data_IF_120313836650
#
_entry.id   IF_120313836650
#
_cell.length_a   1.000
_cell.length_b   1.000
_cell.length_c   1.000
_cell.angle_alpha   90.00
_cell.angle_beta   90.00
_cell.angle_gamma   90.00
#
_symmetry.space_group_name_H-M   'P 1'
#
loop_
_entity.id
_entity.type
_entity.pdbx_description
1 polymer ?
#
# COMPACT_ATOMS: atom_id res chain seq x y z
N UNK A 1 -3.67 -1.39 18.05
CA UNK A 1 -3.26 -1.56 16.60
C UNK A 1 -1.89 -2.37 16.67
N UNK A 2 -1.80 -3.38 15.73
CA UNK A 2 -0.67 -3.98 15.23
C UNK A 2 -0.01 -3.19 13.98
N UNK A 3 1.58 -3.46 14.05
CA UNK A 3 1.87 -3.25 12.71
C UNK A 3 2.81 -4.13 12.22
N UNK A 4 2.77 -5.09 11.52
CA UNK A 4 3.46 -6.01 10.54
C UNK A 4 4.23 -5.91 9.66
N UNK A 5 5.68 -6.04 9.95
CA UNK A 5 7.04 -5.96 8.89
C UNK A 5 6.85 -7.39 8.29
N UNK A 6 6.67 -7.34 6.85
CA UNK A 6 7.34 -8.53 6.08
C UNK A 6 8.41 -8.39 4.97
N UNK A 7 9.27 -9.37 4.36
CA UNK A 7 10.01 -8.96 3.47
C UNK A 7 9.30 -10.26 2.18
N UNK A 8 7.95 -10.31 2.36
CA UNK A 8 7.04 -11.45 1.55
C UNK A 8 6.27 -10.31 0.32
N UNK A 9 6.78 -10.99 -0.74
CA UNK A 9 5.78 -10.07 -2.01
C UNK A 9 4.54 -9.91 -1.11
N UNK A 10 3.74 -8.57 -1.91
CA UNK A 10 2.66 -8.58 -1.49
C UNK A 10 1.39 -9.63 -1.93
N UNK A 11 1.51 -10.13 -2.73
CA UNK A 11 0.69 -11.16 -3.33
C UNK A 11 1.07 -11.85 -2.98
N UNK A 12 1.98 -12.51 -1.64
CA UNK A 12 1.88 -13.41 -0.92
C UNK A 12 1.08 -13.26 0.54
N UNK A 13 1.01 -11.67 0.98
CA UNK A 13 0.56 -11.67 2.23
C UNK A 13 -0.94 -12.19 2.57
N UNK A 14 -1.28 -12.33 3.74
CA UNK A 14 -2.57 -12.29 3.83
C UNK A 14 -3.14 -11.35 4.79
N UNK A 15 -4.30 -10.79 4.08
CA UNK A 15 -4.75 -9.27 4.59
C UNK A 15 -6.03 -9.38 4.04
N UNK A 16 -6.97 -8.94 4.72
CA UNK A 16 -8.62 -8.14 4.37
C UNK A 16 -8.42 -7.39 2.82
N UNK A 17 -7.37 -6.89 3.11
CA UNK A 17 -7.39 -5.41 1.44
C UNK A 17 -6.19 -5.37 1.63
N UNK A 18 -5.46 -5.86 -0.50
CA UNK A 18 -4.31 -4.97 -0.26
C UNK A 18 -4.32 -3.31 -0.83
N UNK A 19 -3.37 -2.49 -0.79
CA UNK A 19 -3.42 -1.17 -1.13
C UNK A 19 -2.35 -1.42 -1.97
N UNK A 20 -2.39 -0.97 -3.29
CA UNK A 20 -1.21 -0.80 -4.64
C UNK A 20 -1.87 0.53 -5.35
N UNK A 21 -0.69 1.20 -5.97
CA UNK A 21 -0.67 2.24 -6.45
C UNK A 21 -0.38 2.30 -8.01
N UNK A 22 -0.31 3.38 -8.43
CA UNK A 22 -0.26 3.58 -9.98
C UNK A 22 0.20 5.40 -10.09
N UNK A 23 1.01 5.44 -11.14
CA UNK A 23 0.97 6.67 -11.86
C UNK A 23 0.70 6.42 -13.31
N UNK A 24 -0.21 7.72 -14.09
CA UNK A 24 -0.20 8.02 -15.24
C UNK A 24 0.64 7.75 -15.85
N UNK A 25 0.34 6.48 -17.12
CA UNK A 25 1.66 6.17 -18.17
C UNK A 25 2.78 5.10 -17.39
N UNK A 26 2.69 4.73 -16.48
CA UNK A 26 3.33 3.70 -16.02
C UNK A 26 3.04 2.31 -16.30
N UNK A 27 3.19 1.87 -17.79
CA UNK A 27 3.00 0.94 -18.33
C UNK A 27 4.21 -0.02 -18.77
N UNK A 28 4.53 -1.12 -18.86
CA UNK A 28 4.04 -2.04 -18.34
C UNK A 28 3.70 -1.70 -16.72
N UNK A 29 2.89 -2.90 -16.34
CA UNK A 29 2.19 -3.21 -14.99
C UNK A 29 3.93 -3.10 -14.36
N UNK A 30 4.42 -2.91 -12.94
CA UNK A 30 5.84 -3.53 -12.31
C UNK A 30 5.34 -3.38 -10.90
N UNK A 31 6.27 -4.24 -10.23
CA UNK A 31 6.25 -3.65 -8.66
C UNK A 31 4.81 -4.53 -7.76
N UNK A 32 4.36 -3.94 -7.18
CA UNK A 32 2.79 -4.87 -6.66
C UNK A 32 1.86 -4.76 -7.46
N UNK A 33 1.29 -3.47 -8.40
CA UNK A 33 0.81 -3.76 -9.27
C UNK A 33 1.07 -5.08 -10.69
N UNK A 34 2.03 -5.09 -11.18
CA UNK A 34 2.37 -6.15 -11.57
C UNK A 34 2.56 -7.63 -11.32
N UNK A 35 2.39 -7.53 -10.29
CA UNK A 35 2.38 -8.84 -9.42
C UNK A 35 0.82 -9.61 -9.24
N UNK A 36 0.18 -7.79 -9.19
CA UNK A 36 -1.75 -8.72 -8.48
C UNK A 36 -1.80 -8.59 -10.43
N UNK A 37 -1.65 -8.01 -10.95
CA UNK A 37 -1.75 -7.72 -12.80
C UNK A 37 -1.59 -9.11 -13.24
N UNK A 38 -0.43 -9.90 -12.58
CA UNK A 38 -0.03 -11.46 -13.26
C UNK A 38 -0.98 -12.43 -12.21
N UNK A 39 -1.57 -12.40 -10.98
CA UNK A 39 -2.24 -12.95 -10.55
C UNK A 39 -3.79 -13.09 -10.95
N UNK A 40 -3.94 -11.80 -11.36
CA UNK A 40 -5.33 -11.80 -12.09
C UNK A 40 -5.40 -11.90 -13.44
N UNK A 41 -4.45 -12.74 -14.37
CA UNK A 41 -4.18 -12.90 -15.91
C UNK A 41 -4.57 -11.46 -16.47
N UNK A 42 -3.53 -10.72 -15.98
CA UNK A 42 -3.75 -9.25 -16.87
C UNK A 42 -4.89 -8.32 -17.04
N UNK A 43 -5.18 -8.53 -15.84
CA UNK A 43 -6.71 -7.83 -15.34
C UNK A 43 -6.82 -6.45 -15.34
N UNK A 44 -5.58 -5.63 -14.65
CA UNK A 44 -5.50 -4.39 -14.45
C UNK A 44 -4.57 -3.98 -15.94
N UNK A 45 -4.33 -4.69 -16.38
CA UNK A 45 -3.24 -4.34 -17.66
C UNK A 45 -4.61 -3.86 -18.36
N UNK A 46 -5.63 -4.75 -18.54
CA UNK A 46 -6.94 -4.24 -19.61
C UNK A 46 -7.83 -3.03 -19.27
N UNK A 47 -8.12 -3.01 -17.80
CA UNK A 47 -8.35 -1.81 -16.87
C UNK A 47 -8.17 -0.62 -17.62
N UNK A 48 -6.51 -0.54 -18.11
CA UNK A 48 -6.16 0.61 -18.34
C UNK A 48 -6.27 0.93 -19.62
N UNK A 49 -5.74 -0.74 -20.55
CA UNK A 49 -6.08 -0.58 -22.04
C UNK A 49 -7.48 -0.15 -22.25
N UNK A 50 -8.62 -0.04 -21.32
CA UNK A 50 -9.61 -0.39 -22.04
C UNK A 50 -10.20 1.54 -21.42
N UNK A 51 -9.32 1.90 -20.61
CA UNK A 51 -9.46 3.58 -20.22
C UNK A 51 -10.63 3.50 -19.05
N UNK A 52 -10.73 2.98 -18.48
CA UNK A 52 -11.17 2.30 -17.39
C UNK A 52 -10.96 2.86 -15.82
N UNK A 53 -9.03 3.07 -16.00
CA UNK A 53 -8.77 3.46 -15.21
C UNK A 53 -7.15 4.17 -15.88
N UNK A 54 -6.61 5.16 -15.25
CA UNK A 54 -5.48 5.64 -15.90
C UNK A 54 -4.22 6.25 -14.85
N UNK A 55 -4.70 6.25 -13.50
CA UNK A 55 -3.57 6.51 -12.71
C UNK A 55 -3.87 7.88 -12.23
N UNK A 56 -4.65 8.67 -12.41
CA UNK A 56 -4.91 10.25 -12.38
C UNK A 56 -4.68 10.19 -10.77
N UNK A 57 -4.95 11.35 -10.25
CA UNK A 57 -4.72 11.61 -9.14
C UNK A 57 -6.07 11.29 -8.28
N UNK A 58 -6.08 10.64 -7.15
CA UNK A 58 -7.13 9.91 -6.70
C UNK A 58 -8.05 9.41 -7.16
N UNK A 59 -7.96 8.71 -8.21
CA UNK A 59 -8.28 7.75 -8.90
C UNK A 59 -8.34 6.73 -8.04
N UNK A 60 -9.78 5.76 -7.90
CA UNK A 60 -9.84 4.56 -6.94
C UNK A 60 -10.75 3.51 -7.90
N UNK A 61 -10.08 2.30 -7.71
CA UNK A 61 -10.53 0.72 -8.04
C UNK A 61 -10.07 -0.06 -7.24
N UNK A 62 -11.62 -0.60 -7.12
CA UNK A 62 -11.99 -1.83 -6.20
C UNK A 62 -11.81 -3.00 -6.79
N UNK A 63 -11.01 -3.96 -6.52
CA UNK A 63 -10.84 -5.34 -7.51
C UNK A 63 -11.17 -6.79 -6.49
N UNK A 64 -11.76 -7.70 -6.46
CA UNK A 64 -11.97 -8.63 -5.79
C UNK A 64 -10.64 -9.37 -6.17
N UNK A 65 -10.18 -10.32 -5.40
CA UNK A 65 -8.98 -10.83 -5.50
C UNK A 65 -9.92 -12.50 -6.30
N UNK A 66 -10.35 -13.13 -6.17
CA UNK A 66 -11.35 -14.20 -6.83
C UNK A 66 -10.52 -15.41 -6.28
N UNK A 67 -10.03 -15.47 -5.26
CA UNK A 67 -9.43 -16.50 -4.67
C UNK A 67 -7.57 -16.49 -4.80
N UNK A 68 -7.18 -15.82 -6.02
CA UNK A 68 -6.51 -15.84 -7.10
C UNK A 68 -4.38 -15.80 -5.80
N UNK A 69 -5.05 -14.94 -5.02
CA UNK A 69 -3.94 -14.81 -3.54
C UNK A 69 -4.78 -14.30 -2.27
N UNK A 70 -4.07 -14.15 -1.24
CA UNK A 70 -4.15 -14.29 0.19
C UNK A 70 -5.04 -13.63 0.43
N UNK A 71 -4.98 -12.08 -0.40
CA UNK A 71 -5.85 -11.25 -0.06
C UNK A 71 -7.15 -10.99 -0.22
N UNK A 72 -8.69 -10.49 0.25
CA UNK A 72 -9.51 -10.32 -0.29
C UNK A 72 -9.96 -9.85 -0.96
N UNK A 73 -9.54 -8.73 -1.21
CA UNK A 73 -9.77 -7.91 -2.36
C UNK A 73 -8.33 -6.73 -2.25
N UNK A 74 -8.57 -6.10 -3.46
CA UNK A 74 -7.10 -4.74 -3.99
C UNK A 74 -8.01 -3.50 -4.28
N UNK A 75 -7.79 -2.72 -3.27
CA UNK A 75 -7.82 -1.28 -3.28
C UNK A 75 -6.34 -0.59 -4.81
N UNK A 76 -6.89 -0.38 -5.72
CA UNK A 76 -5.76 0.55 -6.45
C UNK A 76 -5.94 1.67 -6.88
N UNK A 77 -4.89 2.60 -6.47
CA UNK A 77 -5.04 3.85 -6.46
C UNK A 77 -3.87 4.72 -7.66
N UNK A 78 -5.04 5.99 -8.11
CA UNK A 78 -4.08 6.51 -8.79
C UNK A 78 -2.87 7.71 -8.30
N UNK A 79 -1.61 8.10 -8.15
CA UNK A 79 -1.22 8.63 -7.63
C UNK A 79 -1.01 10.00 -8.49
N UNK A 80 -1.32 9.91 -9.65
CA UNK A 80 -0.82 11.48 -11.04
C UNK A 80 0.45 10.86 -11.84
N UNK A 81 0.71 12.18 -12.28
CA UNK A 81 1.71 11.94 -12.69
C UNK A 81 3.29 12.04 -11.96
N UNK A 82 4.10 11.24 -12.62
CA UNK A 82 5.11 10.80 -11.54
C UNK A 82 6.37 11.79 -11.69
N UNK A 83 6.26 12.68 -12.54
CA UNK A 83 7.38 13.57 -12.78
C UNK A 83 7.10 14.71 -11.69
N UNK A 84 5.62 14.79 -11.73
CA UNK A 84 4.77 16.21 -10.39
C UNK A 84 4.96 15.52 -9.39
N UNK A 85 5.88 13.78 -8.84
CA UNK A 85 5.54 13.62 -7.90
C UNK A 85 6.57 13.93 -6.66
N UNK A 86 6.53 14.43 -5.37
CA UNK A 86 7.27 14.90 -4.83
C UNK A 86 6.93 14.14 -3.18
N UNK A 87 8.02 14.64 -2.24
CA UNK A 87 7.78 14.05 -0.71
C UNK A 87 6.08 15.33 -0.37
N UNK A 88 6.02 16.54 -0.60
CA UNK A 88 5.01 17.40 -0.80
C UNK A 88 3.55 16.41 -1.25
N UNK A 89 3.85 15.82 -1.65
CA UNK A 89 2.39 14.96 -2.49
C UNK A 89 1.80 13.81 -1.07
N UNK A 90 3.39 13.34 -0.42
CA UNK A 90 3.21 12.14 0.36
C UNK A 90 2.13 12.31 1.66
N UNK A 91 1.75 13.18 2.44
CA UNK A 91 0.65 13.61 3.26
C UNK A 91 -0.69 13.33 2.54
N UNK A 92 -0.88 13.72 1.35
CA UNK A 92 -2.25 14.24 0.36
C UNK A 92 -2.15 12.30 0.19
N UNK A 93 -1.45 11.87 0.00
CA UNK A 93 -1.51 10.04 -0.63
C UNK A 93 -2.25 9.27 0.36
N UNK A 94 -1.42 9.64 2.05
CA UNK A 94 -1.98 9.10 2.84
C UNK A 94 -3.04 9.50 3.41
N UNK A 95 -3.34 10.49 3.40
CA UNK A 95 -4.92 11.17 3.70
C UNK A 95 -5.76 10.17 2.98
N UNK A 96 -5.25 10.25 1.17
CA UNK A 96 -6.37 9.43 0.58
C UNK A 96 -6.32 8.12 0.88
N UNK A 97 -5.27 7.43 1.72
CA UNK A 97 -5.45 5.67 1.07
C UNK A 97 -5.69 5.75 2.90
N UNK A 98 -6.27 6.41 3.85
CA UNK A 98 -6.55 6.49 5.23
C UNK A 98 -7.87 6.68 4.87
N UNK A 99 -8.64 7.58 3.98
CA UNK A 99 -9.96 7.91 3.74
C UNK A 99 -10.48 6.75 3.60
N UNK A 100 -9.74 6.01 2.61
CA UNK A 100 -10.04 4.57 1.81
C UNK A 100 -10.29 3.65 2.90
N UNK A 101 -9.42 3.30 3.06
CA UNK A 101 -9.43 2.29 4.75
C UNK A 101 -10.81 2.22 5.66
N UNK A 102 -11.08 3.60 6.15
CA UNK A 102 -12.03 3.95 7.08
C UNK A 102 -13.42 3.95 6.03
N UNK A 103 -13.36 3.88 5.41
CA UNK A 103 -14.96 4.14 4.46
C UNK A 103 -15.05 2.68 4.04
N UNK A 104 -13.95 1.97 3.73
CA UNK A 104 -13.85 0.30 3.57
C UNK A 104 -14.50 -0.33 4.90
N UNK A 105 -14.07 0.27 5.70
CA UNK A 105 -13.94 -0.45 7.49
C UNK A 105 -12.86 -1.97 7.25
N UNK A 106 -12.10 -1.82 6.58
CA UNK A 106 -11.15 -2.95 6.79
C UNK A 106 -10.25 -3.19 7.96
N UNK A 107 -10.10 -4.10 8.56
CA UNK A 107 -9.45 -4.54 9.42
C UNK A 107 -7.88 -5.17 9.57
N UNK A 108 -7.83 -5.43 8.16
CA UNK A 108 -6.28 -5.86 7.88
C UNK A 108 -5.76 -5.17 7.07
N UNK A 109 -5.44 -4.63 6.54
CA UNK A 109 -4.68 -3.41 5.43
C UNK A 109 -3.25 -3.92 5.16
N UNK A 110 -2.72 -4.61 3.81
CA UNK A 110 -1.25 -4.76 3.60
C UNK A 110 -1.01 -3.45 2.54
N UNK A 111 0.31 -3.25 2.64
CA UNK A 111 0.80 -2.09 1.45
C UNK A 111 2.56 -2.15 1.04
N UNK A 112 3.06 -1.79 0.57
CA UNK A 112 4.21 -1.02 0.34
C UNK A 112 4.38 0.27 0.35
N UNK A 113 4.96 1.04 1.31
CA UNK A 113 5.51 2.15 1.38
C UNK A 113 6.37 2.45 0.18
N UNK A 114 7.60 1.51 0.52
CA UNK A 114 8.52 1.82 -0.96
C UNK A 114 8.16 2.10 -2.45
N UNK A 115 7.42 0.92 -2.39
CA UNK A 115 6.92 0.80 -3.61
C UNK A 115 5.50 1.67 -3.71
N UNK A 116 4.73 2.21 -3.18
CA UNK A 116 4.14 3.06 -3.28
C UNK A 116 4.84 4.78 -3.58
N UNK A 117 5.46 5.13 -2.96
CA UNK A 117 6.10 6.63 -2.80
C UNK A 117 6.90 6.72 -4.02
N UNK A 118 7.65 5.21 -5.38
CA UNK A 118 8.10 5.20 -6.31
C UNK A 118 9.58 6.17 -6.13
N UNK A 119 10.05 7.19 -5.05
CA UNK A 119 11.29 7.72 -5.56
C UNK A 119 11.94 7.74 -4.03
N UNK A 120 12.70 8.42 -3.54
CA UNK A 120 13.48 8.72 -2.97
C UNK A 120 12.79 9.03 -1.18
N UNK A 121 12.49 8.64 -0.63
CA UNK A 121 11.78 9.17 0.69
C UNK A 121 12.43 8.79 1.77
N UNK A 122 12.13 9.27 3.02
CA UNK A 122 12.60 8.76 4.67
C UNK A 122 11.52 7.76 4.99
N UNK A 123 11.73 6.35 4.66
CA UNK A 123 10.70 5.05 5.22
C UNK A 123 9.82 5.44 6.57
N UNK A 124 11.03 5.42 7.24
CA UNK A 124 10.69 5.99 8.57
C UNK A 124 10.24 6.64 9.51
N UNK A 125 9.93 7.93 8.63
CA UNK A 125 8.90 8.43 8.31
C UNK A 125 7.56 9.26 8.30
N UNK A 126 7.66 8.09 7.33
CA UNK A 126 6.40 7.96 6.34
C UNK A 126 5.65 6.78 6.63
N UNK A 127 6.36 5.44 7.89
CA UNK A 127 5.59 4.88 8.25
C UNK A 127 5.11 5.53 9.93
N UNK A 128 6.14 6.09 10.40
CA UNK A 128 5.60 7.18 11.45
C UNK A 128 4.49 8.05 11.14
N UNK A 129 4.26 8.99 10.17
CA UNK A 129 3.34 9.12 9.51
C UNK A 129 1.85 8.62 9.37
N UNK A 130 2.07 7.60 8.69
CA UNK A 130 1.05 6.75 8.56
C UNK A 130 0.06 5.78 9.68
N UNK A 131 0.92 5.58 10.78
CA UNK A 131 0.71 5.15 11.74
C UNK A 131 0.03 5.64 13.03
N UNK A 132 0.82 7.19 12.74
CA UNK A 132 0.25 8.31 13.42
C UNK A 132 -1.35 8.79 13.31
N UNK A 133 -1.25 8.13 11.87
CA UNK A 133 -2.51 8.60 11.32
C UNK A 133 -4.05 7.78 11.99
N UNK A 134 -3.85 6.41 11.21
CA UNK A 134 -4.41 4.98 11.71
C UNK A 134 -4.77 4.83 12.84
N UNK A 135 -3.80 5.13 14.41
CA UNK A 135 -3.74 4.59 15.31
C UNK A 135 -5.36 4.88 16.08
N UNK A 136 -5.66 5.86 15.98
CA UNK A 136 -6.98 5.99 16.03
C UNK A 136 -8.17 5.52 15.90
N UNK A 137 -8.34 4.81 14.84
CA UNK A 137 -8.82 3.98 13.96
C UNK A 137 -9.26 2.41 14.64
N UNK A 138 -10.60 2.74 15.19
CA UNK A 138 -10.88 1.40 16.02
C UNK A 138 -11.29 0.00 15.11
N UNK A 139 -11.45 0.14 13.54
CA UNK A 139 -11.88 -0.46 12.32
C UNK A 139 -10.96 -1.32 12.14
N UNK A 140 -9.10 -0.54 12.45
CA UNK A 140 -7.69 -1.23 11.92
C UNK A 140 -8.00 -2.03 12.98
N UNK A 141 -7.33 -3.40 12.97
CA UNK A 141 -6.36 -4.35 13.82
C UNK A 141 -5.04 -4.47 13.82
N UNK A 142 -5.10 -4.36 12.07
CA UNK A 142 -3.76 -4.64 11.74
C UNK A 142 -3.10 -3.98 10.58
N UNK A 143 -2.14 -3.63 10.25
CA UNK A 143 -1.42 -2.84 9.33
C UNK A 143 -0.29 -3.29 9.17
N UNK A 144 0.00 -4.22 7.68
CA UNK A 144 1.06 -5.42 7.36
C UNK A 144 1.80 -3.92 6.09
N UNK A 145 2.78 -4.04 5.95
CA UNK A 145 3.79 -3.77 5.49
C UNK A 145 5.14 -4.14 4.82
N UNK A 146 4.79 -4.79 3.54
CA UNK A 146 5.71 -5.60 2.74
C UNK A 146 6.20 -4.66 2.19
N UNK A 147 7.90 -4.72 2.98
CA UNK A 147 8.75 -3.80 2.35
C UNK A 147 10.10 -5.07 2.24
N UNK A 148 11.38 -4.24 1.44
CA UNK A 148 12.45 -4.50 1.29
C UNK A 148 13.00 -4.88 2.62
N UNK A 149 14.04 -5.99 2.62
CA UNK A 149 15.26 -6.58 3.87
C UNK A 149 15.75 -5.84 4.43
N UNK A 150 16.00 -4.62 3.79
CA UNK A 150 16.82 -4.07 4.02
C UNK A 150 16.52 -3.03 4.97
N UNK A 151 14.83 -2.41 4.89
CA UNK A 151 14.22 -1.74 5.28
C UNK A 151 14.19 -2.32 7.13
N UNK A 152 13.51 -3.72 6.56
CA UNK A 152 12.95 -4.69 8.00
C UNK A 152 14.14 -4.23 8.96
N UNK A 153 15.88 -4.83 8.24
CA UNK A 153 16.83 -4.84 9.07
C UNK A 153 16.83 -3.60 9.61
N UNK A 154 16.95 -2.61 9.20
CA UNK A 154 16.78 -0.93 9.64
C UNK A 154 15.94 -0.92 11.06
N UNK A 155 15.19 -1.41 10.69
CA UNK A 155 13.90 -1.32 12.05
C UNK A 155 14.10 -2.46 12.85
N UNK A 156 14.62 -3.05 12.60
CA UNK A 156 15.19 -4.28 13.77
C UNK A 156 16.28 -3.76 14.61
N UNK A 157 17.44 -2.86 14.03
CA UNK A 157 18.32 -2.42 14.51
C UNK A 157 18.10 -1.29 15.45
N UNK A 158 17.26 -0.47 15.00
CA UNK A 158 16.92 1.04 15.55
C UNK A 158 15.55 0.51 15.58
N UNK A 159 14.86 0.72 16.94
CA UNK A 159 13.74 0.03 17.17
C UNK A 159 12.73 1.40 16.64
N UNK A 160 11.76 0.95 15.95
CA UNK A 160 10.65 2.06 15.33
C UNK A 160 9.42 2.36 16.10
N UNK A 161 9.76 3.63 16.43
CA UNK A 161 9.06 4.72 17.49
C UNK A 161 7.56 5.19 17.01
N UNK A 162 6.40 4.16 17.24
CA UNK A 162 5.05 4.44 16.58
C UNK A 162 4.10 5.07 17.78
N UNK A 163 4.53 5.36 18.22
CA UNK A 163 3.69 5.87 19.57
C UNK A 163 3.35 4.80 20.74
N UNK A 164 2.45 5.15 21.53
CA UNK A 164 1.64 4.36 22.56
C UNK A 164 0.30 3.68 21.87
N UNK A 165 0.47 1.71 22.73
CA UNK A 165 -0.58 1.13 21.78
C UNK A 165 -0.42 0.55 20.43
N UNK A 166 1.01 0.65 19.97
CA UNK A 166 0.86 0.28 18.66
C UNK A 166 2.18 -1.30 18.87
N UNK A 167 1.88 -2.07 18.56
CA UNK A 167 2.56 -3.34 18.65
C UNK A 167 3.14 -3.11 17.33
N UNK A 168 4.85 -3.57 17.41
CA UNK A 168 5.20 -4.17 16.04
C UNK A 168 5.75 -5.34 16.06
N UNK A 169 5.58 -6.40 15.22
CA UNK A 169 5.67 -7.26 14.96
C UNK A 169 7.11 -7.86 13.58
N UNK A 170 7.37 -8.12 13.45
CA UNK A 170 8.52 -8.90 12.28
C UNK A 170 7.83 -10.44 11.85
N UNK A 171 7.87 -10.44 11.02
CA UNK A 171 7.81 -11.79 10.20
C UNK A 171 8.77 -12.10 9.30
#
# INVERSE_FOLDING_TARGET
MKVSLTAQPVDKVSAQTLVITHFVGDVPLIGPAGLIDWRLNGRLSRVILGGRFSGRAKELMLLPAEGRFKAADVVWLGLGVKESFDEAHIPQVFEFVIDVIIKKKASQVALSLTQMMGGPFDWRSAVALLVGRLQSERTLKELILSEPEDCIRDAKKRRLELGTGVQVNFD
#
